data_IF_356699038314
#
_entry.id   IF_356699038314
#
_cell.length_a   1.000
_cell.length_b   1.000
_cell.length_c   1.000
_cell.angle_alpha   90.00
_cell.angle_beta   90.00
_cell.angle_gamma   90.00
#
_symmetry.space_group_name_H-M   'P 1'
#
loop_
_entity.id
_entity.type
_entity.pdbx_description
1 polymer ?
#
# COMPACT_ATOMS: atom_id res chain seq x y z
N UNK A 1 -2.93 -13.02 -27.89
CA UNK A 1 -2.66 -12.27 -26.19
C UNK A 1 -3.64 -12.37 -25.34
N UNK A 2 -3.25 -13.12 -23.90
CA UNK A 2 -3.99 -13.32 -23.19
C UNK A 2 -5.52 -12.05 -22.51
N UNK A 3 -6.12 -13.06 -21.98
CA UNK A 3 -7.33 -12.38 -21.28
C UNK A 3 -6.67 -11.29 -20.20
N UNK A 4 -5.67 -11.85 -19.52
CA UNK A 4 -5.16 -11.08 -18.33
C UNK A 4 -3.66 -11.06 -18.62
N UNK A 5 -3.72 -9.40 -17.93
CA UNK A 5 -2.27 -8.93 -17.81
C UNK A 5 -1.62 -9.06 -16.45
N UNK A 6 -0.25 -9.11 -16.26
CA UNK A 6 0.02 -8.65 -14.97
C UNK A 6 0.66 -7.73 -15.53
N UNK A 7 1.05 -7.03 -14.76
CA UNK A 7 1.88 -5.37 -14.76
C UNK A 7 2.61 -5.32 -13.50
N UNK A 8 4.28 -5.66 -13.64
CA UNK A 8 4.51 -4.91 -12.42
C UNK A 8 5.49 -3.66 -12.71
N UNK A 9 5.89 -3.23 -11.66
CA UNK A 9 6.58 -1.83 -11.31
C UNK A 9 7.86 -1.84 -11.63
N UNK A 10 8.52 -1.68 -12.17
CA UNK A 10 9.79 -1.62 -12.06
C UNK A 10 10.59 -0.09 -11.73
N UNK A 11 10.77 0.32 -10.45
CA UNK A 11 11.17 1.79 -10.54
C UNK A 11 12.39 1.86 -10.10
N UNK A 12 13.31 2.28 -11.08
CA UNK A 12 14.63 2.60 -11.41
C UNK A 12 15.43 2.80 -9.68
N UNK A 13 14.81 4.06 -9.33
CA UNK A 13 15.32 4.71 -8.22
C UNK A 13 15.17 3.36 -6.69
N UNK A 14 14.49 2.81 -6.73
CA UNK A 14 14.34 1.79 -5.66
C UNK A 14 15.29 -0.07 -6.28
N UNK A 15 16.60 0.62 -6.79
CA UNK A 15 17.35 -0.53 -7.56
C UNK A 15 16.64 -1.78 -7.58
N UNK A 16 17.91 -2.77 -8.28
CA UNK A 16 17.82 -4.17 -8.71
C UNK A 16 16.95 -5.28 -8.23
N UNK A 17 17.28 -4.75 -6.47
CA UNK A 17 17.21 -6.21 -5.70
C UNK A 17 16.10 -6.13 -5.91
N UNK A 18 14.77 -5.58 -5.73
CA UNK A 18 13.36 -5.64 -5.77
C UNK A 18 12.79 -6.25 -7.11
N UNK A 19 13.37 -6.43 -8.51
CA UNK A 19 13.18 -6.53 -9.73
C UNK A 19 13.71 -8.02 -9.90
N UNK A 20 14.87 -8.24 -8.98
CA UNK A 20 15.12 -9.98 -9.01
C UNK A 20 14.01 -10.97 -7.62
N UNK A 21 13.72 -9.89 -6.77
CA UNK A 21 13.21 -11.37 -5.74
C UNK A 21 11.96 -11.13 -6.01
N UNK A 22 11.09 -10.25 -7.06
CA UNK A 22 9.93 -10.19 -8.14
C UNK A 22 10.16 -11.36 -9.01
N UNK A 23 11.10 -11.38 -9.95
CA UNK A 23 11.21 -12.43 -10.60
C UNK A 23 11.96 -14.07 -10.47
N UNK A 24 12.15 -13.92 -9.32
CA UNK A 24 12.78 -15.29 -8.55
C UNK A 24 11.71 -16.16 -7.98
N UNK A 25 10.76 -15.10 -7.59
CA UNK A 25 9.85 -15.52 -6.80
C UNK A 25 8.40 -15.63 -8.24
N UNK A 26 8.54 -14.76 -9.16
CA UNK A 26 7.33 -15.36 -9.99
C UNK A 26 7.75 -16.54 -11.13
N UNK A 27 9.30 -16.77 -11.02
CA UNK A 27 9.11 -18.48 -12.14
C UNK A 27 9.33 -19.24 -11.27
N UNK A 28 9.29 -18.89 -9.62
CA UNK A 28 9.14 -20.26 -8.43
C UNK A 28 8.09 -20.44 -8.71
N UNK A 29 6.80 -19.45 -8.76
CA UNK A 29 5.02 -19.72 -8.81
C UNK A 29 4.35 -19.88 -9.68
N UNK A 30 3.97 -21.18 -9.62
CA UNK A 30 2.67 -21.11 -10.89
C UNK A 30 1.81 -20.30 -10.65
N UNK A 31 1.45 -19.32 -11.56
CA UNK A 31 0.31 -18.45 -12.16
C UNK A 31 -1.14 -19.04 -12.23
N UNK A 32 -1.37 -20.27 -12.57
CA UNK A 32 -2.42 -20.88 -12.43
C UNK A 32 -3.05 -21.02 -14.04
N UNK A 33 -3.04 -19.42 -14.25
CA UNK A 33 -3.53 -19.68 -15.29
C UNK A 33 -2.59 -18.51 -16.49
N UNK A 34 -3.06 -18.64 -18.02
CA UNK A 34 -2.31 -17.85 -19.09
C UNK A 34 -2.70 -16.16 -19.13
N UNK A 35 -1.32 -15.72 -19.18
CA UNK A 35 -1.12 -14.30 -18.74
C UNK A 35 -0.23 -13.59 -19.22
N UNK A 36 0.05 -12.65 -20.18
CA UNK A 36 0.99 -11.50 -20.58
C UNK A 36 1.24 -10.51 -18.87
N UNK A 37 3.06 -10.80 -19.52
CA UNK A 37 3.82 -9.92 -18.21
C UNK A 37 4.45 -8.55 -19.21
N UNK A 38 3.63 -7.24 -18.52
CA UNK A 38 3.85 -6.42 -18.57
C UNK A 38 4.97 -5.70 -17.57
N UNK A 39 5.87 -5.32 -17.81
CA UNK A 39 6.68 -4.36 -16.91
C UNK A 39 6.98 -3.26 -17.22
N UNK A 40 6.20 -1.88 -16.19
CA UNK A 40 6.65 -0.67 -15.94
C UNK A 40 8.38 -0.65 -16.00
N UNK A 41 9.35 -0.18 -17.11
CA UNK A 41 10.33 0.46 -16.57
C UNK A 41 10.36 2.00 -16.53
N UNK A 42 10.40 2.42 -14.74
CA UNK A 42 9.73 4.02 -14.40
C UNK A 42 10.80 4.59 -13.65
N UNK A 43 11.37 5.95 -14.81
CA UNK A 43 12.44 6.79 -13.98
C UNK A 43 13.86 6.36 -14.47
N UNK A 44 13.63 5.16 -15.46
CA UNK A 44 15.25 4.92 -16.17
C UNK A 44 16.05 6.21 -16.50
N UNK A 45 17.21 6.60 -16.48
CA UNK A 45 17.79 7.74 -16.49
C UNK A 45 18.71 7.44 -18.39
N UNK A 46 18.82 6.13 -18.57
CA UNK A 46 19.95 6.60 -20.23
C UNK A 46 19.79 4.59 -21.06
N UNK A 47 20.05 4.94 -21.82
CA UNK A 47 19.63 3.56 -22.57
C UNK A 47 20.50 2.14 -22.12
N UNK A 48 21.64 2.54 -20.88
CA UNK A 48 22.13 1.55 -21.14
C UNK A 48 21.42 1.15 -19.32
N UNK A 49 20.69 1.80 -18.44
CA UNK A 49 20.06 1.02 -18.11
C UNK A 49 18.91 0.30 -18.14
N UNK A 50 18.28 1.09 -19.42
CA UNK A 50 17.05 0.47 -20.32
C UNK A 50 17.55 -1.13 -20.47
N UNK A 51 18.70 -1.33 -21.46
CA UNK A 51 19.27 -2.00 -21.93
C UNK A 51 19.55 -3.41 -20.87
N UNK A 52 19.91 -2.92 -19.69
CA UNK A 52 20.26 -4.35 -18.07
C UNK A 52 19.21 -4.35 -18.19
N UNK A 53 17.55 -3.28 -18.32
CA UNK A 53 16.66 -4.12 -17.21
C UNK A 53 15.50 -4.65 -18.60
N UNK A 54 16.13 -4.46 -20.08
CA UNK A 54 15.88 -5.52 -21.11
C UNK A 54 16.35 -7.04 -20.66
N UNK A 55 17.44 -6.74 -20.49
CA UNK A 55 18.23 -8.18 -20.43
C UNK A 55 17.98 -9.39 -18.85
N UNK A 56 17.20 -7.91 -17.77
CA UNK A 56 16.74 -8.81 -16.94
C UNK A 56 15.49 -9.20 -17.26
N UNK A 57 14.12 -8.78 -17.75
CA UNK A 57 13.19 -9.41 -18.05
C UNK A 57 12.76 -10.24 -19.69
N UNK A 58 13.98 -10.41 -20.76
CA UNK A 58 13.92 -10.64 -21.63
C UNK A 58 13.47 -12.25 -21.77
N UNK A 59 14.17 -13.17 -20.91
CA UNK A 59 14.01 -14.69 -20.86
C UNK A 59 11.97 -14.77 -20.79
N UNK A 60 11.55 -13.85 -19.68
CA UNK A 60 10.04 -13.98 -19.60
C UNK A 60 9.16 -13.44 -21.18
N UNK A 61 9.97 -12.80 -21.94
CA UNK A 61 9.24 -12.26 -23.03
C UNK A 61 7.99 -11.32 -22.40
N UNK A 62 8.66 -10.54 -21.74
CA UNK A 62 7.96 -9.09 -20.76
C UNK A 62 7.49 -8.64 -21.84
N UNK A 63 6.90 -7.55 -21.78
CA UNK A 63 6.13 -6.49 -22.67
C UNK A 63 6.47 -5.39 -21.60
N UNK A 64 7.79 -4.22 -22.45
CA UNK A 64 8.34 -3.36 -21.48
C UNK A 64 7.69 -2.14 -21.96
N UNK A 65 7.25 -1.25 -20.60
CA UNK A 65 6.13 -0.02 -20.70
C UNK A 65 7.42 1.23 -20.16
N UNK A 66 7.97 1.88 -21.25
CA UNK A 66 8.68 2.76 -20.47
C UNK A 66 8.03 4.49 -20.06
N UNK A 67 8.29 4.82 -19.16
CA UNK A 67 7.48 6.03 -17.83
C UNK A 67 8.18 6.71 -17.24
N UNK A 68 8.16 7.89 -17.33
CA UNK A 68 9.23 8.99 -16.59
C UNK A 68 8.83 8.74 -15.15
N UNK A 69 9.98 8.78 -14.22
CA UNK A 69 9.31 9.40 -12.53
C UNK A 69 8.67 9.87 -12.07
N UNK A 70 7.51 10.21 -12.96
CA UNK A 70 6.29 11.14 -12.46
C UNK A 70 4.99 10.06 -12.52
N UNK A 71 4.60 10.69 -11.82
CA UNK A 71 3.03 10.20 -11.25
C UNK A 71 2.97 8.98 -9.60
N UNK A 72 3.56 8.63 -9.40
CA UNK A 72 3.94 7.89 -7.97
C UNK A 72 3.34 6.14 -9.13
N UNK A 73 2.76 5.05 -8.07
CA UNK A 73 2.67 3.94 -8.70
C UNK A 73 1.31 3.96 -8.96
N UNK A 74 0.40 4.74 -8.60
CA UNK A 74 -0.98 4.45 -9.48
C UNK A 74 -0.93 5.17 -10.53
N UNK A 75 -0.42 6.63 -11.09
CA UNK A 75 -0.05 7.08 -12.14
C UNK A 75 0.67 6.40 -13.09
N UNK A 76 1.50 5.39 -12.89
CA UNK A 76 1.85 4.37 -13.40
C UNK A 76 1.09 3.35 -14.19
N UNK A 77 0.51 3.16 -12.97
CA UNK A 77 -0.69 1.60 -13.46
C UNK A 77 -1.61 2.20 -14.68
N UNK A 78 -2.17 3.77 -13.83
CA UNK A 78 -3.46 4.25 -15.19
C UNK A 78 -2.63 4.11 -16.56
N UNK A 79 -1.27 4.97 -16.44
CA UNK A 79 -0.95 4.97 -18.04
C UNK A 79 -0.32 3.22 -18.70
N UNK A 80 -0.14 2.53 -17.95
CA UNK A 80 0.48 1.44 -18.62
C UNK A 80 -1.08 0.70 -18.98
N UNK A 81 -2.16 0.60 -18.38
CA UNK A 81 -3.77 0.15 -18.51
C UNK A 81 -4.25 1.18 -19.76
N UNK A 82 -4.08 1.99 -20.06
CA UNK A 82 -4.04 2.34 -21.90
C UNK A 82 -3.23 1.96 -22.64
N UNK A 83 -2.11 1.33 -22.96
CA UNK A 83 -1.14 1.03 -23.35
C UNK A 83 -1.67 -0.77 -23.66
N UNK A 84 -2.17 -1.15 -22.44
CA UNK A 84 -2.39 -2.70 -22.85
C UNK A 84 -3.94 -3.20 -23.71
N UNK A 85 -3.59 -4.24 -24.00
CA UNK A 85 -5.19 -4.79 -24.18
C UNK A 85 -6.08 -5.55 -23.72
N UNK A 86 -5.35 -5.73 -23.02
CA UNK A 86 -5.51 -7.48 -22.12
C UNK A 86 -6.95 -6.73 -20.67
N UNK A 87 -7.80 -7.82 -21.47
CA UNK A 87 -9.22 -7.45 -20.37
C UNK A 87 -9.41 -7.04 -18.49
N UNK A 88 -8.73 -8.15 -18.32
CA UNK A 88 -7.90 -7.96 -16.93
C UNK A 88 -6.42 -7.27 -16.57
N UNK A 89 -6.33 -6.73 -15.63
CA UNK A 89 -4.99 -6.56 -14.86
C UNK A 89 -4.89 -6.76 -13.68
N UNK A 90 -4.17 -7.56 -13.25
CA UNK A 90 -3.21 -7.46 -12.00
C UNK A 90 -2.48 -6.57 -11.77
N UNK A 91 -1.89 -5.60 -10.49
CA UNK A 91 -1.00 -4.77 -10.40
C UNK A 91 0.08 -5.07 -9.45
N UNK A 92 1.16 -5.48 -9.67
CA UNK A 92 1.94 -5.51 -8.81
C UNK A 92 3.09 -4.16 -8.10
N UNK A 93 3.54 -3.77 -7.34
CA UNK A 93 4.52 -2.69 -6.90
C UNK A 93 5.80 -3.26 -6.72
N UNK A 94 6.64 -2.69 -7.18
CA UNK A 94 8.66 -2.74 -7.03
C UNK A 94 8.71 -3.72 -6.22
N UNK A 95 7.77 -3.75 -4.96
CA UNK A 95 8.43 -4.76 -3.68
C UNK A 95 7.69 -6.10 -3.67
N UNK A 96 6.81 -6.63 -4.92
CA UNK A 96 6.01 -7.41 -5.36
C UNK A 96 6.73 -8.82 -4.54
N UNK A 97 6.09 -9.66 -3.95
CA UNK A 97 6.88 -11.17 -4.29
C UNK A 97 6.17 -12.29 -4.05
N UNK A 98 5.87 -13.24 -4.80
CA UNK A 98 4.92 -14.03 -4.72
C UNK A 98 5.04 -15.26 -4.29
N UNK A 99 4.04 -15.59 -2.77
CA UNK A 99 4.29 -16.59 -2.19
C UNK A 99 3.44 -18.03 -2.31
N UNK A 100 2.88 -17.60 -2.74
CA UNK A 100 1.75 -18.59 -3.63
C UNK A 100 2.04 -18.91 -4.94
N UNK A 101 1.83 -20.59 -5.75
CA UNK A 101 1.05 -21.47 -6.47
C UNK A 101 -0.20 -20.87 -6.74
N UNK A 102 -0.74 -20.60 -8.15
CA UNK A 102 -2.02 -20.35 -8.92
C UNK A 102 -2.61 -19.40 -8.20
N UNK A 103 -1.49 -18.27 -7.86
CA UNK A 103 -1.96 -16.95 -7.41
C UNK A 103 -2.95 -16.21 -8.37
N UNK A 104 -2.71 -16.14 -9.61
CA UNK A 104 -3.11 -15.56 -10.47
C UNK A 104 -4.76 -15.97 -10.79
N UNK A 105 -4.79 -17.28 -10.44
CA UNK A 105 -6.01 -17.98 -10.71
C UNK A 105 -6.52 -18.16 -10.03
N UNK A 106 -6.52 -17.59 -8.47
CA UNK A 106 -7.31 -17.49 -7.50
C UNK A 106 -7.31 -15.68 -7.46
N UNK A 107 -6.78 -14.62 -7.80
CA UNK A 107 -7.12 -13.21 -7.63
C UNK A 107 -8.33 -13.84 -9.21
N UNK A 108 -8.09 -14.40 -10.21
CA UNK A 108 -9.45 -14.43 -11.30
C UNK A 108 -10.43 -15.03 -10.93
N UNK A 109 -10.59 -15.78 -10.66
CA UNK A 109 -11.45 -16.38 -10.07
C UNK A 109 -12.55 -15.65 -8.83
N UNK A 110 -11.73 -15.10 -8.06
CA UNK A 110 -12.55 -13.82 -7.12
C UNK A 110 -12.93 -12.76 -8.10
N UNK A 111 -12.36 -12.20 -8.95
CA UNK A 111 -12.81 -11.43 -9.50
C UNK A 111 -14.49 -12.28 -11.18
N UNK A 112 -14.23 -13.20 -10.84
CA UNK A 112 -15.21 -13.82 -11.85
C UNK A 112 -16.46 -13.94 -11.08
N UNK A 113 -16.49 -13.59 -9.82
CA UNK A 113 -18.00 -13.76 -9.68
C UNK A 113 -18.81 -12.59 -9.70
N UNK A 114 -19.79 -12.67 -9.96
CA UNK A 114 -20.75 -11.70 -10.69
C UNK A 114 -21.11 -10.06 -10.11
N UNK A 115 -20.50 -10.23 -9.07
CA UNK A 115 -21.11 -8.75 -7.98
C UNK A 115 -19.82 -8.39 -7.83
N UNK A 116 -18.49 -8.84 -8.04
CA UNK A 116 -17.15 -8.34 -7.38
C UNK A 116 -16.39 -7.68 -8.49
N UNK A 117 -15.81 -6.43 -8.29
CA UNK A 117 -15.30 -4.95 -9.21
C UNK A 117 -14.24 -5.16 -9.18
N UNK A 118 -13.54 -5.55 -7.81
CA UNK A 118 -12.14 -5.25 -7.19
C UNK A 118 -11.40 -6.46 -6.68
N UNK A 119 -10.75 -7.00 -6.32
CA UNK A 119 -9.52 -8.06 -6.18
C UNK A 119 -8.74 -7.54 -5.43
N UNK A 120 -8.40 -7.66 -4.26
CA UNK A 120 -6.53 -7.42 -3.47
C UNK A 120 -6.21 -8.89 -2.84
N UNK A 121 -4.90 -8.58 -2.96
CA UNK A 121 -4.06 -9.81 -2.12
C UNK A 121 -4.11 -9.22 -0.80
N UNK A 122 -4.34 -8.24 -0.13
CA UNK A 122 -4.48 -7.38 1.05
C UNK A 122 -5.49 -6.21 1.14
N UNK A 123 -6.18 -5.85 2.16
CA UNK A 123 -6.86 -4.74 3.03
C UNK A 123 -6.05 -4.23 3.80
N UNK A 124 -7.23 -3.39 4.17
CA UNK A 124 -6.77 -2.62 5.20
C UNK A 124 -8.16 -1.54 5.98
N UNK A 125 -8.56 -1.21 7.05
CA UNK A 125 -9.57 -0.35 7.44
C UNK A 125 -9.23 0.67 7.75
N UNK A 126 -7.52 0.78 7.93
CA UNK A 126 -7.16 2.11 8.34
C UNK A 126 -7.62 3.15 7.82
N UNK A 127 -7.93 4.27 8.47
CA UNK A 127 -7.92 5.80 7.97
C UNK A 127 -7.25 6.70 8.92
N UNK A 128 -6.79 6.71 7.32
CA UNK A 128 -5.69 8.47 8.01
C UNK A 128 -5.99 9.53 8.63
N UNK A 129 -7.55 9.92 7.99
CA UNK A 129 -8.18 10.59 8.57
C UNK A 129 -8.59 10.89 10.26
N UNK A 130 -8.41 9.64 10.38
CA UNK A 130 -8.83 9.17 11.85
C UNK A 130 -7.39 9.52 13.14
N UNK A 131 -6.56 8.57 12.19
CA UNK A 131 -5.04 8.53 12.82
C UNK A 131 -4.70 10.20 12.84
N UNK A 132 -4.87 11.43 11.85
CA UNK A 132 -4.53 12.60 12.19
C UNK A 132 -5.16 12.96 13.50
N UNK A 133 -6.74 12.57 13.47
CA UNK A 133 -7.64 13.55 14.41
C UNK A 133 -7.20 13.37 16.26
N UNK A 134 -7.03 11.64 16.25
CA UNK A 134 -6.04 11.37 16.83
C UNK A 134 -4.55 11.66 17.80
N UNK A 135 -4.15 11.85 16.68
CA UNK A 135 -2.85 12.86 16.94
C UNK A 135 -2.85 14.10 17.24
N UNK A 136 -3.55 14.62 16.83
CA UNK A 136 -4.49 16.16 17.24
C UNK A 136 -5.03 16.02 18.53
N UNK A 137 -5.85 15.54 18.36
CA UNK A 137 -6.45 14.99 20.39
C UNK A 137 -4.99 15.05 21.02
N UNK A 138 -4.24 13.96 21.32
CA UNK A 138 -3.43 14.03 21.96
C UNK A 138 -2.45 14.59 22.20
N UNK A 139 -1.47 15.54 20.68
CA UNK A 139 -0.97 16.80 21.41
C UNK A 139 -1.74 18.00 22.24
N UNK A 140 -2.89 18.11 21.61
CA UNK A 140 -4.10 19.48 22.76
C UNK A 140 -4.35 18.90 23.77
N UNK A 141 -4.12 17.53 24.43
CA UNK A 141 -4.34 16.89 25.65
C UNK A 141 -2.45 16.91 26.39
N UNK A 142 -1.88 16.95 25.81
CA UNK A 142 -0.42 17.32 26.17
C UNK A 142 -0.01 18.86 26.56
N UNK A 143 -0.52 19.33 25.47
CA UNK A 143 -0.88 20.92 25.84
C UNK A 143 -1.12 21.42 27.21
N UNK A 144 -2.35 20.82 27.63
CA UNK A 144 -3.55 21.46 28.52
C UNK A 144 -2.58 20.50 29.49
N UNK A 145 -2.16 19.83 29.77
CA UNK A 145 -1.59 18.99 30.58
C UNK A 145 -0.15 18.07 30.99
N UNK A 146 0.98 19.64 30.72
CA UNK A 146 2.16 19.50 30.72
C UNK A 146 3.16 18.76 31.60
N UNK A 147 2.56 18.47 33.06
CA UNK A 147 2.98 18.24 34.35
C UNK A 147 2.68 16.89 34.31
N UNK A 148 1.80 16.27 33.94
CA UNK A 148 1.69 14.50 33.75
C UNK A 148 2.84 13.87 32.52
N UNK A 149 3.16 14.68 31.68
CA UNK A 149 3.74 14.58 30.87
C UNK A 149 5.46 14.38 30.87
N UNK A 150 5.34 15.39 32.04
CA UNK A 150 6.63 15.52 32.14
C UNK A 150 7.16 14.51 33.53
N UNK A 151 6.29 14.26 34.44
CA UNK A 151 6.30 13.16 35.09
C UNK A 151 6.28 11.89 34.68
N UNK A 152 5.94 11.06 33.08
CA UNK A 152 6.22 10.22 32.65
C UNK A 152 7.45 10.28 32.43
N UNK A 153 7.71 11.31 31.76
CA UNK A 153 9.57 11.61 31.08
C UNK A 153 10.66 10.98 32.37
N UNK A 154 10.15 11.38 33.78
CA UNK A 154 11.12 11.67 34.64
C UNK A 154 11.22 9.81 35.32
N UNK A 155 9.84 9.42 35.13
CA UNK A 155 9.60 7.76 35.84
C UNK A 155 9.99 6.78 34.56
N UNK A 156 10.54 7.03 33.53
CA UNK A 156 11.29 6.66 32.21
C UNK A 156 12.61 6.56 32.13
N UNK A 157 13.77 7.35 33.12
CA UNK A 157 15.12 7.20 33.72
C UNK A 157 15.58 8.65 32.58
N UNK A 158 16.82 9.12 32.96
CA UNK A 158 16.67 10.30 32.80
C UNK A 158 17.92 9.86 31.25
N UNK A 159 17.80 10.93 30.22
CA UNK A 159 18.90 11.04 29.50
C UNK A 159 19.56 11.90 29.87
N UNK A 160 21.04 12.09 29.66
CA UNK A 160 21.60 12.87 29.97
C UNK A 160 21.93 14.52 28.82
N UNK A 161 22.15 15.48 29.73
CA UNK A 161 21.63 16.68 29.15
C UNK A 161 23.17 17.06 28.01
N UNK A 162 22.53 17.30 26.62
CA UNK A 162 22.80 18.04 25.71
C UNK A 162 21.82 18.97 25.27
N UNK A 163 22.16 19.85 24.96
CA UNK A 163 21.20 21.27 24.52
C UNK A 163 20.65 21.27 22.82
N UNK A 164 19.42 21.23 22.98
CA UNK A 164 18.95 21.28 21.78
C UNK A 164 17.92 22.45 21.77
N UNK A 165 18.35 23.86 21.17
CA UNK A 165 17.25 24.85 21.21
C UNK A 165 16.30 25.01 20.40
N UNK A 166 14.96 25.33 21.17
CA UNK A 166 13.85 24.95 21.29
C UNK A 166 13.86 25.69 19.39
N UNK A 167 12.94 24.80 18.60
CA UNK A 167 12.93 25.09 17.57
C UNK A 167 12.40 26.01 17.24
N UNK A 168 12.25 27.46 16.35
CA UNK A 168 11.16 28.54 15.82
C UNK A 168 10.61 28.07 14.58
N UNK A 169 9.02 28.15 15.33
CA UNK A 169 8.47 28.19 14.42
C UNK A 169 8.24 28.72 13.36
N UNK A 170 8.38 28.18 11.94
CA UNK A 170 7.95 29.14 10.77
C UNK A 170 6.41 29.51 10.05
N UNK A 171 6.44 30.29 9.57
CA UNK A 171 5.02 30.67 9.17
C UNK A 171 4.56 29.25 7.85
N UNK A 172 5.65 28.93 7.65
CA UNK A 172 5.79 27.36 6.90
C UNK A 172 5.02 26.03 7.52
N UNK A 173 5.55 26.26 8.93
CA UNK A 173 5.01 25.17 10.13
C UNK A 173 3.36 25.01 9.80
N UNK A 174 2.46 26.52 9.63
CA UNK A 174 1.38 26.83 9.75
C UNK A 174 0.54 26.66 8.41
N UNK A 175 1.29 27.05 7.48
CA UNK A 175 0.72 26.50 6.02
C UNK A 175 0.61 25.07 6.20
N UNK A 176 1.60 24.28 6.28
CA UNK A 176 1.53 22.79 6.16
C UNK A 176 0.37 22.08 7.49
N UNK A 177 -0.06 22.60 8.31
CA UNK A 177 -1.09 22.37 9.25
C UNK A 177 -2.28 22.69 8.58
N UNK A 178 -2.62 23.64 7.70
CA UNK A 178 -3.78 24.14 7.44
C UNK A 178 -4.51 23.14 6.25
N UNK A 179 -2.92 22.86 5.45
CA UNK A 179 -3.00 22.33 4.42
C UNK A 179 -3.77 20.69 4.61
N UNK A 180 -2.80 20.03 6.12
CA UNK A 180 -2.88 18.78 6.61
C UNK A 180 -4.88 18.61 6.85
N UNK A 181 -4.98 19.81 7.46
CA UNK A 181 -6.67 19.79 7.55
C UNK A 181 -7.30 19.48 6.82
N UNK A 182 -7.24 20.55 5.70
CA UNK A 182 -7.91 20.23 4.13
C UNK A 182 -7.86 18.69 3.77
N UNK A 183 -6.77 17.93 4.18
CA UNK A 183 -6.51 17.08 3.78
C UNK A 183 -6.86 15.72 4.63
N UNK A 184 -7.09 16.22 5.68
CA UNK A 184 -7.99 15.31 6.51
C UNK A 184 -9.68 15.09 6.02
N UNK A 185 -10.28 16.11 5.65
CA UNK A 185 -11.63 15.83 4.72
C UNK A 185 -11.44 14.75 3.61
N UNK A 186 -10.76 14.63 3.22
CA UNK A 186 -10.27 13.80 1.79
C UNK A 186 -10.40 12.07 2.49
N UNK A 187 -10.15 12.09 3.71
CA UNK A 187 -10.21 10.64 4.63
C UNK A 187 -11.49 10.03 4.94
N UNK A 188 -12.07 9.12 4.84
CA UNK A 188 -13.13 8.59 5.96
C UNK A 188 -12.85 8.19 6.95
N UNK A 189 -13.77 8.30 8.08
CA UNK A 189 -13.49 7.96 9.19
C UNK A 189 -13.30 6.24 9.69
N UNK A 190 -12.72 6.13 10.58
CA UNK A 190 -12.51 4.74 10.75
C UNK A 190 -13.86 3.77 10.85
N UNK A 191 -14.36 2.97 10.73
CA UNK A 191 -13.28 2.15 9.74
C UNK A 191 -13.13 2.50 8.43
N UNK A 192 -12.11 2.50 7.69
CA UNK A 192 -11.91 2.82 6.58
C UNK A 192 -11.52 2.09 5.06
N UNK A 193 -12.56 0.46 4.87
CA UNK A 193 -12.47 -0.67 4.18
C UNK A 193 -11.24 0.37 3.08
N UNK A 194 -10.49 -0.68 2.54
CA UNK A 194 -9.67 -0.36 0.82
C UNK A 194 -9.24 -1.41 0.58
N UNK A 195 -8.64 -1.35 -0.35
CA UNK A 195 -7.99 -2.87 -1.17
C UNK A 195 -6.06 -1.76 -1.21
N UNK A 196 -5.56 -2.17 -0.60
CA UNK A 196 -4.12 -1.57 -1.05
C UNK A 196 -3.78 -1.42 -2.22
N UNK A 197 -2.87 -0.73 -3.07
CA UNK A 197 -2.27 -0.78 -4.27
C UNK A 197 -1.10 -1.40 -4.67
N UNK A 198 -0.37 -2.26 -3.86
CA UNK A 198 0.22 -2.82 -3.71
C UNK A 198 0.28 -4.22 -4.88
N UNK A 199 -0.79 -4.95 -4.37
CA UNK A 199 -1.21 -6.12 -5.60
C UNK A 199 -2.67 -5.86 -5.51
N UNK A 200 -3.60 -5.94 -6.87
CA UNK A 200 -4.82 -5.49 -6.91
C UNK A 200 -5.08 -6.56 -8.26
N UNK A 201 -6.64 -7.09 -8.33
CA UNK A 201 -6.88 -6.88 -9.94
C UNK A 201 -7.65 -6.54 -10.49
N UNK A 202 -8.68 -6.38 -11.33
CA UNK A 202 -9.24 -5.08 -11.74
C UNK A 202 -9.34 -5.51 -13.00
N UNK A 203 -11.31 -5.15 -13.95
CA UNK A 203 -11.29 -5.10 -15.36
C UNK A 203 -10.81 -4.11 -15.95
N UNK A 204 -9.83 -3.88 -17.29
CA UNK A 204 -8.85 -2.71 -17.25
C UNK A 204 -10.25 -1.62 -17.72
N UNK A 205 -11.21 -1.52 -18.61
CA UNK A 205 -12.22 -0.92 -18.84
C UNK A 205 -12.99 0.15 -17.20
N UNK A 206 -13.21 -0.56 -16.27
CA UNK A 206 -13.42 -0.50 -14.93
C UNK A 206 -12.60 0.37 -14.33
N UNK A 207 -10.77 0.01 -14.07
CA UNK A 207 -9.90 0.84 -14.06
C UNK A 207 -9.68 1.92 -14.58
N UNK A 208 -9.72 1.56 -15.87
CA UNK A 208 -9.97 3.08 -16.66
C UNK A 208 -11.46 4.82 -16.68
N UNK A 209 -11.99 4.01 -15.85
CA UNK A 209 -13.44 4.56 -15.97
C UNK A 209 -13.43 5.52 -14.30
N UNK A 210 -12.45 4.85 -13.53
CA UNK A 210 -12.09 5.29 -12.14
C UNK A 210 -12.17 6.78 -12.55
N UNK A 211 -12.90 7.16 -11.99
CA UNK A 211 -11.85 9.17 -11.52
C UNK A 211 -10.88 8.99 -10.47
N UNK A 212 -9.75 9.73 -10.81
CA UNK A 212 -8.76 10.07 -10.52
C UNK A 212 -8.14 11.60 -10.87
N UNK A 213 -7.51 11.84 -9.99
CA UNK A 213 -6.83 13.20 -9.84
C UNK A 213 -5.42 13.27 -10.40
N UNK A 214 -4.48 14.04 -10.77
CA UNK A 214 -3.27 13.79 -11.44
C UNK A 214 -2.17 14.13 -9.95
N UNK A 215 -1.66 12.39 -9.25
CA UNK A 215 -0.97 12.16 -9.13
C UNK A 215 0.51 12.90 -9.15
N UNK A 216 0.33 14.06 -8.15
CA UNK A 216 1.47 15.31 -8.28
C UNK A 216 2.44 14.73 -6.83
N UNK A 217 1.56 14.34 -5.85
CA UNK A 217 2.06 14.15 -4.38
C UNK A 217 1.70 13.24 -4.04
N UNK A 218 2.51 12.52 -2.91
CA UNK A 218 2.32 11.41 -1.96
C UNK A 218 0.79 10.99 -1.40
N UNK A 219 0.16 12.22 -1.49
CA UNK A 219 -0.84 12.59 -0.97
C UNK A 219 -2.13 12.32 -1.88
N UNK A 220 -1.59 12.55 -3.00
CA UNK A 220 -2.93 12.26 -3.96
C UNK A 220 -2.68 10.66 -4.35
N UNK A 221 -2.09 10.21 -4.50
CA UNK A 221 -2.02 8.21 -3.99
C UNK A 221 -3.15 7.97 -2.60
N UNK A 222 -2.63 8.43 -1.71
CA UNK A 222 -3.39 8.01 -0.92
C UNK A 222 -4.55 8.28 -0.55
N UNK A 223 -4.85 9.65 -1.49
CA UNK A 223 -6.99 9.45 -1.37
C UNK A 223 -7.03 8.74 -2.26
N UNK A 224 -6.69 8.71 -3.32
CA UNK A 224 -6.97 7.17 -4.44
C UNK A 224 -6.76 6.08 -3.92
N UNK A 225 -6.13 5.77 -2.66
CA UNK A 225 -6.09 4.30 -2.52
C UNK A 225 -7.03 4.31 -1.02
N UNK A 226 -7.17 5.47 -0.10
CA UNK A 226 -8.05 5.09 1.27
C UNK A 226 -8.38 6.13 1.04
N UNK A 227 -9.30 7.38 -0.07
CA UNK A 227 -9.50 8.41 0.56
C UNK A 227 -11.00 8.49 0.45
N UNK A 228 -11.83 9.36 -0.01
CA UNK A 228 -13.39 9.20 0.13
C UNK A 228 -13.86 8.94 -1.38
N UNK A 229 -12.68 9.35 -2.34
CA UNK A 229 -13.39 9.06 -3.17
C UNK A 229 -12.27 7.50 -3.92
N UNK A 230 -11.76 6.56 -2.89
CA UNK A 230 -10.41 6.01 -3.66
C UNK A 230 -11.27 5.05 -4.50
N UNK A 231 -10.15 4.49 -4.94
CA UNK A 231 -10.48 3.25 -6.05
C UNK A 231 -11.94 2.06 -5.09
N UNK A 232 -11.35 1.75 -4.17
CA UNK A 232 -12.91 0.86 -3.43
C UNK A 232 -13.91 1.45 -3.22
N UNK A 233 -13.65 2.94 -2.63
CA UNK A 233 -15.49 3.29 -2.57
C UNK A 233 -16.04 3.80 -3.96
N UNK A 234 -15.70 4.08 -4.96
CA UNK A 234 -15.90 4.07 -6.22
C UNK A 234 -16.55 2.86 -6.89
N UNK A 235 -15.84 1.48 -6.26
CA UNK A 235 -16.25 0.29 -6.74
C UNK A 235 -17.74 -0.03 -6.01
N UNK A 236 -17.72 0.18 -4.75
CA UNK A 236 -18.26 -0.03 -3.74
C UNK A 236 -20.09 1.06 -4.53
N UNK A 237 -19.77 2.29 -4.95
CA UNK A 237 -20.62 3.07 -5.36
C UNK A 237 -21.09 2.38 -6.91
N UNK A 238 -20.40 1.72 -7.54
CA UNK A 238 -21.23 0.74 -8.68
C UNK A 238 -21.98 -0.45 -8.10
N UNK A 239 -22.15 -0.30 -6.87
CA UNK A 239 -23.03 -2.24 -6.33
C UNK A 239 -22.32 -3.20 -6.21
N UNK A 240 -20.98 -2.51 -7.00
CA UNK A 240 -20.00 -4.01 -6.94
C UNK A 240 -19.42 -4.35 -5.58
N UNK A 241 -18.88 -5.38 -5.06
CA UNK A 241 -18.04 -5.82 -4.07
C UNK A 241 -16.57 -6.00 -4.16
N UNK A 242 -16.18 -5.71 -3.08
CA UNK A 242 -14.39 -5.88 -3.18
C UNK A 242 -14.45 -7.01 -2.27
N UNK A 243 -13.23 -7.40 -2.61
CA UNK A 243 -12.49 -9.13 -2.20
C UNK A 243 -11.24 -9.15 -1.73
N UNK A 244 -10.91 -9.86 -0.49
CA UNK A 244 -9.72 -10.07 -0.46
C UNK A 244 -9.62 -11.76 -0.80
N UNK A 245 -8.25 -11.79 -1.60
CA UNK A 245 -7.97 -13.72 -1.55
C UNK A 245 -6.27 -13.54 -0.84
N UNK A 246 -6.48 -15.00 -0.34
CA UNK A 246 -5.89 -15.68 0.49
C UNK A 246 -5.31 -16.59 -0.54
N UNK A 247 -3.70 -16.99 0.11
CA UNK A 247 -3.01 -17.40 -0.52
C UNK A 247 -3.40 -19.24 -1.08
N UNK A 248 -4.39 -19.69 -0.40
CA UNK A 248 -5.33 -21.07 0.13
C UNK A 248 -6.36 -21.09 -1.27
N UNK A 249 -6.83 -19.54 -1.65
CA UNK A 249 -8.08 -19.37 -2.76
C UNK A 249 -9.34 -18.53 -1.74
N UNK A 250 -9.01 -18.59 -0.17
CA UNK A 250 -10.02 -18.10 0.50
C UNK A 250 -10.41 -16.54 0.01
N UNK A 251 -11.78 -16.73 -0.07
CA UNK A 251 -12.27 -15.36 -1.08
C UNK A 251 -12.92 -14.48 0.36
N UNK A 252 -12.54 -13.92 0.75
CA UNK A 252 -13.53 -12.62 2.10
C UNK A 252 -13.67 -11.30 2.06
N UNK A 253 -15.60 -10.92 2.21
CA UNK A 253 -15.89 -9.52 2.72
C UNK A 253 -15.03 -8.41 3.04
N UNK A 254 -15.74 -7.53 3.54
CA UNK A 254 -14.97 -6.32 4.09
C UNK A 254 -14.60 -6.41 5.29
N UNK A 255 -15.98 -7.04 6.31
CA UNK A 255 -16.04 -7.65 7.90
C UNK A 255 -15.24 -8.31 8.27
N UNK A 256 -14.59 -9.32 7.11
CA UNK A 256 -13.87 -10.48 7.28
C UNK A 256 -12.37 -10.22 6.58
N UNK A 257 -11.73 -9.30 6.44
CA UNK A 257 -10.66 -9.35 5.76
C UNK A 257 -9.15 -9.18 7.46
N UNK A 258 -10.13 -9.01 8.37
CA UNK A 258 -8.78 -9.36 9.38
C UNK A 258 -8.54 -10.39 9.67
N UNK A 259 -9.54 -11.43 9.41
CA UNK A 259 -9.46 -12.64 9.88
C UNK A 259 -8.75 -13.68 8.53
N UNK A 260 -8.34 -13.22 7.43
CA UNK A 260 -8.31 -13.89 6.18
C UNK A 260 -6.70 -13.94 6.41
N UNK A 261 -6.01 -13.31 7.74
CA UNK A 261 -4.33 -13.40 8.29
C UNK A 261 -3.53 -12.95 6.88
N UNK A 262 -3.82 -12.03 6.21
CA UNK A 262 -3.61 -11.77 5.11
C UNK A 262 -2.41 -10.35 4.80
N UNK A 263 -2.82 -9.26 6.13
CA UNK A 263 -2.17 -8.11 5.72
C UNK A 263 -2.05 -7.44 8.06
N UNK A 264 -1.11 -7.46 8.08
CA UNK A 264 -0.75 -7.36 9.25
C UNK A 264 -1.77 -7.49 10.70
N UNK A 265 -1.79 -9.17 10.96
CA UNK A 265 -2.67 -9.50 11.67
C UNK A 265 -1.41 -10.82 11.73
N UNK A 266 -1.67 -11.57 12.74
CA UNK A 266 -0.85 -12.58 13.17
C UNK A 266 0.60 -13.13 12.83
N UNK A 267 1.05 -14.24 11.71
CA UNK A 267 1.95 -14.03 11.09
C UNK A 267 2.16 -13.37 9.87
N UNK A 268 0.43 -13.30 9.27
CA UNK A 268 0.49 -13.04 7.78
C UNK A 268 0.67 -14.31 7.15
N UNK A 269 0.13 -15.52 7.85
CA UNK A 269 0.35 -17.25 7.18
C UNK A 269 -0.72 -17.02 6.11
N UNK A 270 -1.55 -16.41 5.96
CA UNK A 270 -1.95 -16.58 4.81
C UNK A 270 -2.25 -15.46 3.18
N UNK A 271 -0.73 -14.94 3.43
CA UNK A 271 -0.55 -13.68 2.73
C UNK A 271 0.16 -14.31 1.39
N UNK A 272 -0.48 -14.12 0.53
CA UNK A 272 -0.21 -14.94 -1.30
C UNK A 272 0.98 -13.47 -1.62
N UNK A 273 0.77 -12.39 -1.91
CA UNK A 273 1.92 -11.32 -2.50
C UNK A 273 2.34 -10.35 -1.36
N UNK A 274 3.73 -11.01 -0.93
CA UNK A 274 4.49 -10.10 -0.21
C UNK A 274 4.66 -8.35 -0.31
N UNK A 275 5.06 -7.66 0.10
CA UNK A 275 5.36 -6.29 -0.41
C UNK A 275 6.71 -5.78 0.57
N UNK A 276 7.26 -4.43 0.88
CA UNK A 276 7.93 -3.91 1.69
C UNK A 276 7.20 -3.86 3.28
N UNK A 277 5.85 -3.11 3.15
CA UNK A 277 5.14 -3.29 3.98
C UNK A 277 4.67 -4.58 4.94
N UNK A 278 4.35 -5.42 4.20
CA UNK A 278 4.16 -6.67 4.88
C UNK A 278 5.24 -7.35 5.22
N UNK A 279 6.79 -7.47 4.59
CA UNK A 279 7.71 -7.57 5.02
C UNK A 279 8.00 -6.96 6.37
N UNK A 280 7.39 -5.59 6.42
CA UNK A 280 8.49 -4.61 7.75
C UNK A 280 7.33 -5.19 9.17
N UNK A 281 6.53 -5.64 8.51
CA UNK A 281 5.66 -6.18 10.00
C UNK A 281 6.16 -7.60 9.90
N UNK A 282 6.52 -8.56 9.32
CA UNK A 282 6.96 -9.78 9.71
C UNK A 282 7.88 -9.87 9.87
N UNK A 283 9.39 -8.98 9.88
CA UNK A 283 10.26 -8.58 10.36
C UNK A 283 10.53 -7.90 11.99
N UNK A 284 9.31 -6.95 12.23
CA UNK A 284 9.25 -6.01 12.92
C UNK A 284 9.40 -6.83 14.53
N UNK A 285 9.84 -5.74 15.51
CA UNK A 285 9.74 -6.85 16.52
C UNK A 285 8.07 -6.35 17.57
N UNK A 286 7.41 -7.21 18.37
CA UNK A 286 6.52 -7.00 19.06
C UNK A 286 5.43 -5.86 19.00
N UNK A 287 6.58 -5.16 19.59
CA UNK A 287 5.72 -3.65 19.96
C UNK A 287 5.83 -3.08 18.07
N UNK A 288 6.63 -3.27 17.39
CA UNK A 288 6.29 -2.66 15.99
C UNK A 288 4.87 -3.32 15.35
N UNK A 289 4.94 -4.67 15.26
CA UNK A 289 3.65 -5.36 14.94
C UNK A 289 2.61 -5.18 15.44
N UNK A 290 2.44 -5.03 16.86
CA UNK A 290 1.14 -4.55 17.57
C UNK A 290 0.29 -3.08 17.13
N UNK A 291 1.52 -1.80 16.92
CA UNK A 291 1.39 -0.81 16.21
C UNK A 291 0.19 -0.59 14.72
N UNK A 292 1.14 -1.43 14.20
CA UNK A 292 1.11 -1.90 12.98
C UNK A 292 -0.30 -2.70 12.56
N UNK A 293 -0.73 -3.65 13.25
CA UNK A 293 -2.02 -4.24 13.60
C UNK A 293 -3.41 -3.53 13.73
N UNK A 294 -2.87 -2.26 15.34
CA UNK A 294 -3.94 -1.39 15.48
C UNK A 294 -3.98 -0.31 14.44
N UNK A 295 -3.03 -0.13 13.58
CA UNK A 295 -3.28 1.16 12.90
C UNK A 295 -3.76 -0.08 11.46
N UNK A 296 -3.88 -0.91 11.51
CA UNK A 296 -4.86 -1.88 10.12
C UNK A 296 -6.22 -1.93 10.73
N UNK A 297 -6.15 -2.28 12.12
CA UNK A 297 -7.42 -2.67 12.58
C UNK A 297 -8.29 -2.34 13.65
N UNK A 298 -7.87 -1.23 14.00
CA UNK A 298 -8.32 -0.90 15.57
C UNK A 298 -9.21 1.05 15.28
N UNK A 299 -10.06 1.30 16.16
CA UNK A 299 -10.08 2.51 15.47
C UNK A 299 -8.40 3.26 16.50
N UNK A 300 -8.47 4.30 15.80
CA UNK A 300 -7.19 5.72 16.45
C UNK A 300 -7.20 5.44 18.03
N UNK A 301 -8.23 5.76 18.24
CA UNK A 301 -8.55 5.92 19.89
C UNK A 301 -7.81 4.55 20.91
N UNK A 302 -7.89 3.78 19.99
CA UNK A 302 -7.44 2.41 20.75
C UNK A 302 -6.10 2.09 20.57
N UNK A 303 -5.02 3.31 19.86
CA UNK A 303 -3.77 2.37 19.72
C UNK A 303 -2.77 2.76 21.08
N UNK A 304 -1.79 2.06 21.08
CA UNK A 304 -1.26 2.52 22.08
C UNK A 304 -0.10 3.49 22.04
N UNK A 305 -0.52 4.30 23.34
CA UNK A 305 0.93 5.58 23.31
C UNK A 305 2.51 5.03 22.91
N UNK A 306 2.52 5.50 21.96
CA UNK A 306 3.86 5.25 21.91
C UNK A 306 4.90 4.85 22.49
N UNK A 307 5.45 4.03 23.16
CA UNK A 307 6.82 3.93 24.12
C UNK A 307 7.93 4.27 23.06
N UNK A 308 8.18 5.21 24.16
CA UNK A 308 9.70 5.23 23.34
C UNK A 308 10.67 4.32 23.21
N UNK A 309 11.22 4.42 21.98
CA UNK A 309 12.66 3.85 21.44
C UNK A 309 13.05 3.65 22.90
N UNK A 310 13.82 2.69 23.51
CA UNK A 310 14.51 2.59 24.69
C UNK A 310 16.11 2.84 23.51
N UNK A 311 16.85 3.73 22.82
CA UNK A 311 17.77 3.19 22.27
C UNK A 311 18.53 2.52 23.42
N UNK A 312 18.74 1.48 23.26
CA UNK A 312 19.86 0.35 24.23
C UNK A 312 21.11 0.70 23.36
N UNK A 313 22.30 1.90 23.25
CA UNK A 313 23.46 1.55 23.04
C UNK A 313 23.65 -0.05 23.48
#
# INVERSE_FOLDING_TARGET
MAAIGVVYLYRFAEGELPARAFLESYRARAAGIEHDLHVILKGFPDETSYAAARTLFGPLSANLIELDDTGYDVGSYLAAARRVANNRLVFLNTFSEILADDWLARLDAALNLSDVGLVGATGSWQSLGSGYVAAALRFAHWVRHPISYVKSLFEAGSPSSTGAGVPRRSSRDIVLKIRGLADLYEFGRYPNPHIRTNAFMIDRERFLSLHSIPFRRKADVYKFESGRHSMTNQILQMKLKVRVVDRSGGIYDIDAWRSSSTFWTGNQENLMIADNMTRKYALGSSQLRLLLENCAWQPPMAWPIWPRASVRT
#
